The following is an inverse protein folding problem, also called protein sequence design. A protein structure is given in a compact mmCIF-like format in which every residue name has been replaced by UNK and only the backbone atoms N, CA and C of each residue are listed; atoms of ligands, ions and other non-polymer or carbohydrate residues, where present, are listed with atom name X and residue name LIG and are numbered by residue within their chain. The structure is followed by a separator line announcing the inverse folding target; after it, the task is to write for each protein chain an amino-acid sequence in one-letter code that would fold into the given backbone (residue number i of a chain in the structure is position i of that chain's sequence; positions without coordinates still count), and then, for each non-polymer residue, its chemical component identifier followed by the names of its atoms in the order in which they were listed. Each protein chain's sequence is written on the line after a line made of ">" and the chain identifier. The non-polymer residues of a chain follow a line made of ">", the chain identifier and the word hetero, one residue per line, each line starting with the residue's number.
data_IF_487065239255
#
_entry.id   IF_487065239255
#
_cell.length_a   1.000
_cell.length_b   1.000
_cell.length_c   1.000
_cell.angle_alpha   90.00
_cell.angle_beta   90.00
_cell.angle_gamma   90.00
#
_symmetry.space_group_name_H-M   'P 1'
#
loop_
_entity.id
_entity.type
_entity.pdbx_description
1 polymer ?
#
# COMPACT_ATOMS: atom_id res chain seq x y z
N UNK A 1 31.67 -6.43 -24.64
CA UNK A 1 30.32 -5.86 -24.79
C UNK A 1 29.43 -7.21 -24.34
N UNK A 2 29.54 -8.38 -24.27
CA UNK A 2 28.66 -10.29 -23.66
C UNK A 2 29.16 -10.13 -22.54
N UNK A 3 30.28 -9.90 -21.40
CA UNK A 3 30.33 -10.35 -20.23
C UNK A 3 29.65 -9.62 -19.50
N UNK A 4 29.28 -7.99 -19.44
CA UNK A 4 28.66 -7.31 -18.95
C UNK A 4 27.15 -7.75 -18.38
N UNK A 5 26.17 -7.99 -19.82
CA UNK A 5 25.52 -8.17 -20.07
C UNK A 5 24.84 -9.57 -19.29
N UNK A 6 25.57 -10.34 -19.05
CA UNK A 6 26.03 -11.89 -18.27
C UNK A 6 25.77 -11.56 -16.46
N UNK A 7 26.58 -10.46 -16.40
CA UNK A 7 27.01 -10.28 -14.93
C UNK A 7 25.37 -9.43 -14.43
N UNK A 8 25.00 -8.30 -15.12
CA UNK A 8 23.69 -7.91 -15.22
C UNK A 8 22.56 -8.64 -14.36
N UNK A 9 22.53 -9.86 -15.55
CA UNK A 9 21.69 -10.30 -15.66
C UNK A 9 21.52 -11.44 -14.55
N UNK A 10 22.50 -12.06 -14.16
CA UNK A 10 22.78 -12.91 -12.78
C UNK A 10 22.26 -12.21 -11.11
N UNK A 11 22.63 -10.82 -11.26
CA UNK A 11 22.76 -9.69 -10.24
C UNK A 11 21.22 -9.67 -10.36
N UNK A 12 20.41 -9.18 -11.44
CA UNK A 12 18.77 -9.00 -11.83
C UNK A 12 18.17 -10.37 -10.86
N UNK A 13 18.31 -11.53 -11.19
CA UNK A 13 17.37 -12.91 -11.49
C UNK A 13 17.76 -12.90 -9.53
N UNK A 14 19.30 -12.72 -9.19
CA UNK A 14 19.34 -13.44 -7.24
C UNK A 14 18.26 -11.90 -6.76
N UNK A 15 17.81 -10.53 -7.32
CA UNK A 15 17.47 -9.54 -6.55
C UNK A 15 15.74 -10.04 -6.59
N UNK A 16 15.39 -10.60 -7.82
CA UNK A 16 14.44 -11.17 -7.98
C UNK A 16 13.50 -12.34 -7.01
N UNK A 17 14.53 -13.30 -7.25
CA UNK A 17 15.05 -14.41 -6.19
C UNK A 17 14.50 -14.09 -4.78
N UNK A 18 14.62 -12.87 -4.24
CA UNK A 18 14.92 -12.90 -2.65
C UNK A 18 13.72 -11.72 -2.59
N UNK A 19 13.37 -10.91 -3.91
CA UNK A 19 11.93 -10.30 -3.62
C UNK A 19 10.82 -11.54 -3.68
N UNK A 20 10.71 -12.11 -4.61
CA UNK A 20 10.08 -13.45 -4.46
C UNK A 20 9.65 -13.78 -3.43
N UNK A 21 10.71 -14.63 -2.66
CA UNK A 21 10.73 -15.26 -1.37
C UNK A 21 10.60 -14.45 -0.33
N UNK A 22 10.85 -12.94 0.03
CA UNK A 22 10.04 -11.92 0.90
C UNK A 22 8.35 -12.23 0.43
N UNK A 23 7.71 -11.93 -0.86
CA UNK A 23 6.23 -11.84 -0.86
C UNK A 23 5.86 -13.13 -0.44
N UNK A 24 6.58 -14.63 -1.08
CA UNK A 24 5.94 -15.81 -0.10
C UNK A 24 6.10 -15.60 0.95
N UNK A 25 7.08 -15.10 1.67
CA UNK A 25 7.27 -14.91 3.17
C UNK A 25 5.93 -14.31 3.94
N UNK A 26 5.93 -13.32 3.37
CA UNK A 26 4.74 -12.17 3.63
C UNK A 26 3.42 -12.84 3.59
N UNK A 27 3.42 -13.56 2.37
CA UNK A 27 1.82 -14.02 2.26
C UNK A 27 1.54 -14.85 3.06
N UNK A 28 2.71 -16.07 3.48
CA UNK A 28 2.55 -17.14 4.47
C UNK A 28 2.52 -16.98 5.75
N UNK A 29 2.72 -15.35 6.25
CA UNK A 29 2.82 -14.96 7.44
C UNK A 29 1.63 -14.35 7.82
N UNK A 30 0.71 -13.84 6.11
CA UNK A 30 -0.65 -13.32 6.38
C UNK A 30 -1.58 -14.58 6.50
N UNK A 31 -1.27 -15.43 5.93
CA UNK A 31 -2.46 -16.52 5.54
C UNK A 31 -2.79 -16.88 7.50
N UNK A 32 -1.44 -17.40 8.11
CA UNK A 32 -1.27 -17.64 9.27
C UNK A 32 -2.56 -16.77 10.36
N UNK A 33 -1.93 -14.90 10.23
CA UNK A 33 -2.16 -14.17 10.77
C UNK A 33 -4.05 -14.18 10.28
N UNK A 34 -4.66 -14.23 9.65
CA UNK A 34 -6.11 -14.05 9.28
C UNK A 34 -6.65 -14.60 9.39
N UNK A 35 -6.61 -16.32 9.01
CA UNK A 35 -6.63 -17.72 8.86
C UNK A 35 -7.78 -17.62 8.00
N UNK A 36 -7.95 -16.81 7.04
CA UNK A 36 -8.84 -16.22 5.60
C UNK A 36 -8.26 -15.83 4.64
N UNK A 37 -7.85 -17.07 3.11
CA UNK A 37 -7.59 -16.63 2.03
C UNK A 37 -8.13 -15.67 1.30
N UNK A 38 -9.52 -15.24 1.50
CA UNK A 38 -9.88 -13.91 0.96
C UNK A 38 -9.37 -12.84 1.33
N UNK A 39 -9.37 -12.83 2.85
CA UNK A 39 -8.67 -11.80 3.65
C UNK A 39 -7.00 -11.47 3.11
N UNK A 40 -6.25 -12.72 3.04
CA UNK A 40 -5.10 -12.17 2.34
C UNK A 40 -4.97 -11.47 1.00
N UNK A 41 -5.55 -12.27 0.48
CA UNK A 41 -6.09 -11.61 -0.69
C UNK A 41 -5.91 -9.45 -1.04
N UNK A 42 -6.96 -9.68 -0.40
CA UNK A 42 -7.37 -8.17 -0.02
C UNK A 42 -6.34 -7.16 0.16
N UNK A 43 -5.63 -7.91 1.73
CA UNK A 43 -4.34 -7.01 1.40
C UNK A 43 -3.16 -7.11 0.27
N UNK A 44 -3.08 -8.25 -0.15
CA UNK A 44 -2.09 -8.36 -1.40
C UNK A 44 -2.17 -7.13 -2.35
N UNK A 45 -3.81 -7.33 -2.76
CA UNK A 45 -4.18 -6.22 -3.75
C UNK A 45 -3.59 -4.80 -3.37
N UNK A 46 -3.43 -3.96 -1.85
CA UNK A 46 -2.87 -2.87 -1.75
C UNK A 46 -1.48 -2.68 -2.17
N UNK A 47 -0.40 -3.83 -2.31
CA UNK A 47 0.39 -3.47 -2.43
C UNK A 47 1.28 -3.17 -3.65
N UNK A 48 0.41 -3.52 -4.52
CA UNK A 48 0.83 -3.11 -6.18
C UNK A 48 -0.01 -1.70 -5.35
N UNK A 49 -1.05 -1.29 -5.42
CA UNK A 49 -1.30 0.31 -5.07
C UNK A 49 -0.47 0.92 -4.75
N UNK A 50 0.02 0.74 -3.44
CA UNK A 50 0.93 1.65 -2.43
C UNK A 50 2.15 1.82 -3.58
N UNK A 51 2.96 0.46 -4.26
CA UNK A 51 4.35 0.42 -4.98
C UNK A 51 4.25 1.61 -6.07
N UNK A 52 2.48 1.68 -6.71
CA UNK A 52 2.54 2.62 -7.34
C UNK A 52 2.58 4.30 -7.06
N UNK A 53 2.16 4.74 -5.62
CA UNK A 53 2.33 5.68 -5.12
C UNK A 53 3.73 6.11 -4.99
N UNK A 54 3.91 5.12 -4.41
CA UNK A 54 6.12 5.23 -4.42
C UNK A 54 6.98 5.40 -5.49
N UNK A 55 6.37 5.08 -6.65
CA UNK A 55 6.68 4.99 -8.19
C UNK A 55 6.29 6.36 -8.51
N UNK A 56 5.28 7.28 -8.08
CA UNK A 56 4.45 8.72 -8.52
C UNK A 56 5.77 9.26 -8.14
N UNK A 57 6.04 9.08 -6.30
CA UNK A 57 6.76 9.92 -5.88
C UNK A 57 8.14 10.00 -6.18
N UNK A 58 8.63 9.04 -6.78
CA UNK A 58 10.02 8.90 -7.20
C UNK A 58 9.92 9.61 -8.45
N UNK A 59 8.85 9.63 -9.16
CA UNK A 59 9.29 10.59 -10.50
C UNK A 59 8.69 11.83 -10.35
N UNK A 60 7.76 12.60 -9.05
CA UNK A 60 8.10 14.07 -8.91
C UNK A 60 9.07 14.18 -8.19
N UNK A 61 10.27 13.59 -7.45
CA UNK A 61 11.14 13.74 -7.03
C UNK A 61 12.34 14.33 -8.09
N UNK A 62 12.63 13.34 -9.22
CA UNK A 62 13.19 13.20 -9.87
C UNK A 62 12.86 13.79 -11.43
N UNK A 63 12.17 14.72 -11.54
CA UNK A 63 11.45 15.91 -12.48
C UNK A 63 12.53 16.08 -12.93
N UNK A 64 12.33 15.92 -14.61
CA UNK A 64 13.04 16.30 -15.58
C UNK A 64 13.56 17.89 -15.50
N UNK A 65 14.90 18.63 -16.00
CA UNK A 65 15.14 20.09 -15.76
C UNK A 65 14.22 20.67 -16.76
N UNK A 66 13.57 21.64 -16.57
CA UNK A 66 12.90 22.48 -16.76
C UNK A 66 12.92 22.78 -18.69
N UNK A 67 14.20 22.62 -19.14
CA UNK A 67 14.98 23.39 -20.47
C UNK A 67 14.46 22.13 -21.12
N UNK A 68 14.49 20.56 -21.15
CA UNK A 68 13.62 19.50 -21.73
C UNK A 68 12.43 19.27 -21.99
N UNK A 69 12.09 19.77 -21.13
CA UNK A 69 10.00 19.60 -21.15
C UNK A 69 9.90 20.12 -21.87
N UNK A 70 10.39 21.94 -22.54
CA UNK A 70 9.77 22.32 -23.03
C UNK A 70 10.08 22.28 -24.77
N UNK A 71 11.22 21.39 -25.05
CA UNK A 71 11.80 21.27 -26.22
C UNK A 71 11.16 19.94 -26.90
N UNK A 72 10.54 19.50 -25.92
CA UNK A 72 10.23 17.74 -26.60
C UNK A 72 8.31 17.75 -26.08
N UNK A 73 7.67 17.07 -27.37
CA UNK A 73 6.44 16.66 -27.79
C UNK A 73 6.22 16.41 -26.31
N UNK A 74 4.69 16.75 -25.60
CA UNK A 74 4.00 16.43 -24.66
C UNK A 74 3.87 15.12 -24.79
N UNK A 75 3.66 13.82 -25.47
CA UNK A 75 3.60 12.59 -25.27
C UNK A 75 4.82 11.97 -25.23
N UNK A 76 6.42 12.56 -25.56
CA UNK A 76 7.07 11.55 -24.71
C UNK A 76 7.68 12.27 -23.69
N UNK A 77 7.27 13.31 -22.56
CA UNK A 77 7.37 13.73 -21.20
C UNK A 77 7.21 12.19 -20.28
N UNK A 78 6.26 11.04 -20.32
CA UNK A 78 6.50 9.81 -19.29
C UNK A 78 7.68 9.29 -19.75
N UNK A 79 8.28 9.07 -20.71
CA UNK A 79 9.15 8.55 -21.46
C UNK A 79 10.75 8.90 -20.66
N UNK A 80 10.72 10.24 -20.70
CA UNK A 80 11.76 11.52 -20.13
C UNK A 80 11.75 10.89 -18.64
N UNK A 81 10.67 11.27 -17.74
CA UNK A 81 10.76 11.19 -16.67
C UNK A 81 11.34 9.45 -16.35
N UNK A 82 11.27 8.45 -17.13
CA UNK A 82 11.45 6.82 -16.69
C UNK A 82 12.80 7.55 -16.80
N UNK A 83 13.82 7.90 -17.77
CA UNK A 83 15.08 7.86 -17.85
C UNK A 83 15.42 8.88 -16.85
N UNK A 84 14.99 9.73 -16.61
CA UNK A 84 15.82 10.85 -15.29
C UNK A 84 15.57 9.92 -14.22
N UNK A 85 14.80 8.41 -13.44
CA UNK A 85 14.84 7.84 -12.74
C UNK A 85 16.23 6.75 -12.31
N UNK A 86 17.22 7.35 -11.52
CA UNK A 86 17.70 5.82 -11.35
C UNK A 86 17.71 5.31 -10.26
N UNK A 87 17.07 4.18 -10.21
CA UNK A 87 16.78 2.95 -9.44
C UNK A 87 18.28 2.68 -8.29
N UNK A 88 18.59 3.07 -7.72
CA UNK A 88 19.57 2.51 -6.48
C UNK A 88 19.07 1.20 -5.88
N UNK A 89 20.13 1.15 -4.85
CA UNK A 89 19.75 -0.47 -3.32
C UNK A 89 18.74 0.32 -2.89
N UNK A 90 18.78 1.80 -2.26
CA UNK A 90 18.21 2.28 -1.36
C UNK A 90 16.80 2.49 -1.62
N UNK A 91 16.55 2.58 -3.03
CA UNK A 91 14.96 2.34 -3.68
C UNK A 91 14.72 1.39 -3.31
N UNK A 92 15.27 -0.20 -3.79
CA UNK A 92 14.92 -1.69 -3.16
C UNK A 92 14.61 -1.75 -2.04
N UNK A 93 15.06 -1.24 -1.20
CA UNK A 93 14.89 -1.01 0.49
C UNK A 93 13.33 -0.54 0.61
N UNK A 94 13.61 0.47 0.42
CA UNK A 94 11.95 1.04 0.47
C UNK A 94 10.77 0.69 0.21
N UNK A 95 10.90 -0.03 -1.44
CA UNK A 95 10.10 -1.22 -1.48
C UNK A 95 9.53 -1.76 -0.71
N UNK A 96 10.63 -2.96 -0.26
CA UNK A 96 10.51 -3.74 0.66
C UNK A 96 9.88 -3.15 2.13
N UNK A 97 10.52 -2.12 2.25
CA UNK A 97 10.17 -2.00 3.77
C UNK A 97 8.52 -1.47 3.89
N UNK A 98 7.99 -0.64 2.54
CA UNK A 98 6.62 -0.46 2.00
C UNK A 98 5.53 -1.47 2.05
N UNK A 99 6.16 -2.92 1.62
CA UNK A 99 5.23 -3.88 1.82
C UNK A 99 5.20 -4.41 3.01
N UNK A 100 5.79 -4.24 3.95
CA UNK A 100 6.01 -4.65 5.19
C UNK A 100 4.51 -3.70 6.29
N UNK A 101 4.82 -2.24 6.02
CA UNK A 101 4.15 -1.29 6.74
C UNK A 101 2.48 -1.12 6.12
N UNK A 102 2.10 -1.78 4.31
CA UNK A 102 1.21 -1.88 3.93
C UNK A 102 0.51 -3.13 4.26
N UNK A 103 1.09 -4.16 4.20
CA UNK A 103 0.68 -5.88 4.98
C UNK A 103 0.42 -5.55 6.64
N UNK A 104 1.14 -4.82 7.06
CA UNK A 104 0.35 -4.23 8.67
C UNK A 104 -0.84 -3.69 8.89
N UNK A 105 -0.69 -2.68 7.92
CA UNK A 105 -2.11 -1.97 8.03
C UNK A 105 -3.44 -2.57 7.53
N UNK A 106 -2.74 -3.32 6.08
CA UNK A 106 -4.19 -4.03 5.83
C UNK A 106 -4.80 -5.18 7.02
N UNK A 107 -3.47 -5.99 7.28
CA UNK A 107 -3.86 -6.91 8.50
C UNK A 107 -4.90 -6.38 9.70
N UNK A 108 -4.34 -5.12 10.12
CA UNK A 108 -5.13 -4.38 11.09
C UNK A 108 -6.21 -3.98 10.59
N UNK A 109 -6.38 -4.11 9.61
CA UNK A 109 -8.39 -3.52 9.57
C UNK A 109 -8.89 -4.74 9.40
N UNK A 110 -8.61 -6.21 8.84
CA UNK A 110 -8.91 -7.18 8.56
C UNK A 110 -9.45 -7.63 9.99
N UNK A 111 -8.49 -7.85 10.51
CA UNK A 111 -8.53 -8.48 12.03
C UNK A 111 -9.45 -7.46 12.71
N UNK A 112 -9.58 -6.06 12.85
CA UNK A 112 -11.06 -5.34 13.16
C UNK A 112 -12.17 -5.76 12.89
N UNK A 113 -12.15 -6.31 11.68
CA UNK A 113 -13.58 -6.55 11.26
C UNK A 113 -14.12 -7.91 11.83
N UNK A 114 -13.15 -9.22 11.67
CA UNK A 114 -13.17 -10.04 11.99
C UNK A 114 -13.37 -10.23 13.34
N UNK A 115 -13.00 -9.22 14.13
CA UNK A 115 -12.75 -9.18 15.70
C UNK A 115 -14.84 -8.48 15.61
N UNK A 116 -14.84 -7.13 15.46
CA UNK A 116 -16.44 -7.57 15.17
C UNK A 116 -17.37 -8.31 15.13
N UNK A 117 -17.06 -8.54 14.12
CA UNK A 117 -18.03 -10.42 13.61
C UNK A 117 -17.89 -11.24 14.68
N UNK A 118 -16.80 -11.71 15.07
CA UNK A 118 -16.39 -12.90 15.81
C UNK A 118 -16.68 -12.75 17.23
N UNK A 119 -16.27 -11.84 17.59
CA UNK A 119 -16.14 -11.32 18.91
C UNK A 119 -17.10 -10.26 19.76
N UNK A 120 -17.72 -9.46 18.79
CA UNK A 120 -18.74 -8.37 19.15
C UNK A 120 -19.87 -8.77 18.82
N UNK A 121 -19.99 -10.02 17.82
CA UNK A 121 -21.61 -10.61 16.87
C UNK A 121 -21.67 -9.71 17.00
N UNK A 122 -21.20 -8.37 15.53
CA UNK A 122 -21.66 -7.55 14.92
C UNK A 122 -22.31 -8.36 13.19
N UNK A 123 -23.14 -8.37 13.12
CA UNK A 123 -23.96 -8.84 11.70
C UNK A 123 -23.21 -8.01 10.42
N UNK A 124 -22.83 -8.82 9.51
CA UNK A 124 -22.00 -8.39 8.14
C UNK A 124 -23.25 -7.38 7.74
N UNK A 125 -22.80 -6.08 7.78
CA UNK A 125 -23.16 -4.84 7.59
C UNK A 125 -22.37 -3.58 7.20
N UNK A 126 -22.70 -2.79 5.66
CA UNK A 126 -22.33 -1.62 6.13
C UNK A 126 -21.54 -0.45 6.40
N UNK A 127 -22.98 -0.56 7.74
CA UNK A 127 -22.73 0.20 9.27
C UNK A 127 -21.44 -0.56 10.14
N UNK A 128 -21.22 -1.77 10.14
CA UNK A 128 -19.85 -2.50 11.11
C UNK A 128 -18.79 -2.38 10.15
N UNK A 129 -18.71 -2.07 8.97
CA UNK A 129 -17.42 -2.38 8.14
C UNK A 129 -17.01 -0.44 8.06
N UNK A 130 -17.97 0.54 8.02
CA UNK A 130 -17.67 1.78 8.21
C UNK A 130 -17.52 2.18 9.51
N UNK A 131 -17.59 1.97 10.48
CA UNK A 131 -17.70 2.02 12.34
C UNK A 131 -16.03 1.22 12.33
N UNK A 132 -15.66 0.18 11.65
CA UNK A 132 -14.34 -0.81 12.18
C UNK A 132 -13.36 -0.02 11.11
N UNK A 133 -13.49 0.72 10.02
CA UNK A 133 -13.15 1.48 9.03
C UNK A 133 -12.30 2.49 10.11
N UNK A 134 -13.64 3.71 10.64
CA UNK A 134 -13.58 4.70 11.26
C UNK A 134 -12.78 4.77 12.65
N UNK A 135 -12.65 3.23 13.34
CA UNK A 135 -11.83 2.99 14.69
C UNK A 135 -10.51 3.03 14.45
N UNK A 136 -10.32 2.47 13.03
CA UNK A 136 -8.95 1.95 12.89
C UNK A 136 -8.36 2.97 12.28
N UNK A 137 -9.10 4.12 11.47
CA UNK A 137 -8.81 5.60 11.01
C UNK A 137 -7.88 6.59 11.76
N UNK A 138 -7.78 6.70 13.01
CA UNK A 138 -7.38 7.43 13.70
C UNK A 138 -5.76 6.79 14.27
N UNK A 139 -5.77 5.27 14.43
CA UNK A 139 -4.45 4.73 15.05
C UNK A 139 -3.96 4.93 13.56
N UNK A 140 -4.12 4.43 12.43
CA UNK A 140 -3.33 4.66 11.40
C UNK A 140 -2.91 5.80 10.75
N UNK A 141 -4.00 7.44 11.15
CA UNK A 141 -3.42 8.83 10.88
C UNK A 141 -2.42 8.79 11.82
N UNK A 142 -2.17 8.35 13.19
CA UNK A 142 -1.33 8.75 14.09
C UNK A 142 0.01 8.21 13.37
N UNK A 143 0.16 6.95 13.03
CA UNK A 143 1.59 6.20 12.77
C UNK A 143 2.20 6.87 11.53
N UNK A 144 0.92 7.35 10.23
CA UNK A 144 1.46 7.95 8.93
C UNK A 144 1.62 9.37 9.37
N UNK A 145 1.40 10.31 10.68
CA UNK A 145 1.91 11.57 10.94
C UNK A 145 3.16 11.58 11.26
N UNK A 146 3.32 10.51 12.21
CA UNK A 146 4.55 10.85 12.96
C UNK A 146 5.70 9.88 12.00
N UNK A 147 5.59 8.94 10.89
CA UNK A 147 6.18 8.18 10.22
C UNK A 147 6.60 9.63 8.71
N UNK A 148 5.75 10.98 8.89
CA UNK A 148 6.02 11.61 8.17
C UNK A 148 6.76 12.84 8.59
N UNK A 149 6.51 13.49 9.64
CA UNK A 149 7.10 14.11 9.96
C UNK A 149 8.86 13.53 10.76
N UNK A 150 9.26 12.26 11.01
CA UNK A 150 10.13 11.48 10.52
C UNK A 150 10.71 11.67 9.40
N UNK A 151 10.33 11.53 8.33
CA UNK A 151 10.65 11.95 6.61
C UNK A 151 11.02 12.98 6.25
N UNK A 152 10.46 14.11 6.83
CA UNK A 152 10.27 15.15 6.01
C UNK A 152 12.32 15.97 6.12
N UNK A 153 12.79 15.94 7.09
CA UNK A 153 14.23 15.84 7.47
C UNK A 153 15.03 15.26 6.54
N UNK A 154 14.91 13.92 5.87
CA UNK A 154 15.72 12.93 4.78
C UNK A 154 15.26 13.51 3.71
N UNK A 155 13.74 13.87 3.42
CA UNK A 155 13.18 14.25 1.83
C UNK A 155 14.40 16.13 1.41
N UNK A 156 14.50 16.99 2.21
CA UNK A 156 14.87 17.84 2.06
C UNK A 156 16.57 17.80 2.22
N UNK A 157 17.07 16.39 2.89
CA UNK A 157 18.62 16.24 2.64
C UNK A 157 19.42 16.25 1.15
N UNK A 158 18.78 16.22 0.10
CA UNK A 158 19.48 15.81 -1.10
C UNK A 158 21.00 17.01 -1.42
N UNK A 159 21.68 16.05 -2.10
CA UNK A 159 23.26 16.34 -2.21
C UNK A 159 23.89 16.44 -0.67
N UNK A 160 23.53 16.29 0.61
CA UNK A 160 24.48 16.34 1.48
C UNK A 160 25.44 14.79 1.48
N UNK A 161 26.21 15.34 1.92
CA UNK A 161 27.12 14.10 2.54
C UNK A 161 26.59 12.98 3.64
N UNK A 162 26.31 11.73 2.97
CA UNK A 162 25.73 10.77 3.96
C UNK A 162 24.43 10.34 3.88
N UNK A 163 23.17 11.55 3.05
CA UNK A 163 22.39 11.56 2.91
C UNK A 163 21.62 10.63 1.59
N UNK A 164 22.95 10.10 0.98
CA UNK A 164 22.70 9.74 -0.52
C UNK A 164 21.99 8.39 -0.69
N UNK A 165 21.89 7.58 0.54
CA UNK A 165 20.91 6.43 0.80
C UNK A 165 19.79 6.81 1.32
N UNK A 166 19.87 7.31 2.20
CA UNK A 166 18.74 8.15 2.68
C UNK A 166 17.76 9.11 2.11
N UNK A 167 17.67 9.71 1.44
CA UNK A 167 17.08 10.59 0.51
C UNK A 167 16.20 9.77 -0.60
N UNK A 168 16.41 8.57 -1.55
CA UNK A 168 16.15 7.93 -2.00
C UNK A 168 14.96 7.28 -1.30
N UNK A 169 15.67 6.37 -0.54
CA UNK A 169 14.56 5.50 0.27
C UNK A 169 13.48 6.57 1.76
N UNK A 170 13.74 7.61 1.54
CA UNK A 170 12.55 8.47 2.31
C UNK A 170 11.43 8.91 1.02
N UNK A 171 11.93 9.44 -0.13
CA UNK A 171 10.99 9.75 -0.82
C UNK A 171 10.24 8.58 -1.25
N UNK A 172 10.51 6.85 -1.31
CA UNK A 172 9.88 5.97 -1.63
C UNK A 172 8.67 5.76 -0.69
N UNK A 173 9.33 5.80 0.57
CA UNK A 173 8.69 5.62 1.94
C UNK A 173 7.30 6.53 2.16
N UNK A 174 7.89 7.62 2.06
CA UNK A 174 6.72 9.53 2.16
C UNK A 174 5.64 8.71 0.86
N UNK A 175 5.94 8.72 -0.40
CA UNK A 175 5.02 8.50 -1.12
C UNK A 175 4.20 7.06 -1.30
N UNK A 176 4.83 6.32 -1.12
CA UNK A 176 4.25 4.74 -0.81
C UNK A 176 3.86 4.74 -0.03
N UNK A 177 4.06 5.33 1.30
CA UNK A 177 2.79 5.08 2.86
C UNK A 177 1.89 6.54 2.09
N UNK A 178 1.86 7.51 1.72
CA UNK A 178 0.85 8.24 1.72
C UNK A 178 -0.27 7.74 0.47
N UNK A 179 0.07 7.13 -0.29
CA UNK A 179 -0.66 6.73 -1.35
C UNK A 179 -1.26 5.24 -0.67
N UNK A 180 -0.43 4.31 0.20
CA UNK A 180 -1.21 3.37 0.67
C UNK A 180 -1.83 3.41 1.82
N UNK A 181 -1.55 4.54 2.81
CA UNK A 181 -3.04 4.86 3.95
C UNK A 181 -4.13 5.48 3.40
N UNK A 182 -4.13 6.19 2.04
CA UNK A 182 -5.26 6.61 1.58
C UNK A 182 -5.56 5.72 0.84
N UNK A 183 -5.35 4.82 0.03
CA UNK A 183 -5.94 3.78 -0.40
C UNK A 183 -6.35 2.50 0.19
N UNK A 184 -5.96 2.23 1.22
CA UNK A 184 -6.13 1.22 1.73
C UNK A 184 -7.46 1.41 2.51
N UNK A 185 -7.22 2.71 3.19
CA UNK A 185 -8.77 3.19 3.63
C UNK A 185 -9.79 3.10 3.16
N UNK A 186 -10.01 3.36 1.74
CA UNK A 186 -11.13 3.44 0.77
C UNK A 186 -10.98 2.21 -0.26
N UNK A 187 -9.79 1.46 -0.45
CA UNK A 187 -9.95 -0.28 -1.08
C UNK A 187 -10.13 -1.37 -0.38
N UNK A 188 -9.37 -1.35 1.07
CA UNK A 188 -10.14 -2.26 2.02
C UNK A 188 -11.45 -2.11 2.31
N UNK A 189 -12.13 -1.35 2.88
CA UNK A 189 -13.44 -1.31 2.86
C UNK A 189 -14.21 -1.68 1.71
N UNK A 190 -13.77 -1.62 0.65
CA UNK A 190 -14.67 -1.59 -0.56
C UNK A 190 -14.56 -3.02 -1.31
N UNK A 191 -13.18 -3.42 -0.67
CA UNK A 191 -12.88 -4.87 -1.71
C UNK A 191 -14.09 -5.96 -0.06
N UNK A 192 -13.56 -5.43 0.82
CA UNK A 192 -14.41 -6.22 1.90
C UNK A 192 -16.24 -6.42 2.09
N UNK A 193 -16.36 -5.19 1.40
CA UNK A 193 -17.75 -5.33 1.32
C UNK A 193 -18.08 -5.96 -0.09
N UNK A 194 -17.74 -5.87 -1.18
CA UNK A 194 -17.48 -6.51 -2.68
C UNK A 194 -17.47 -8.16 -1.88
N UNK A 195 -16.41 -8.68 -1.89
CA UNK A 195 -15.77 -10.31 -1.15
C UNK A 195 -16.51 -10.87 -0.09
N UNK A 196 -16.36 -9.57 0.82
CA UNK A 196 -16.97 -10.72 1.91
C UNK A 196 -18.12 -10.84 2.29
N UNK A 197 -19.01 -10.23 1.62
CA UNK A 197 -20.73 -10.38 1.60
C UNK A 197 -20.54 -12.23 1.43
N UNK A 198 -21.37 -13.00 2.37
CA UNK A 198 -21.61 -13.82 2.42
C UNK A 198 -22.62 -13.57 1.21
N UNK A 199 -23.06 -14.46 0.05
CA UNK A 199 -24.01 -14.29 -0.82
C UNK A 199 -24.86 -14.81 -0.49
N UNK A 200 -26.21 -13.72 -0.76
CA UNK A 200 -27.47 -13.59 -0.19
C UNK A 200 -28.00 -14.33 1.13
N UNK A 201 -28.06 -13.37 1.94
CA UNK A 201 -29.74 -13.24 2.74
C UNK A 201 -29.89 -11.47 3.12
N UNK A 202 -29.94 -10.78 2.68
CA UNK A 202 -30.82 -9.77 3.13
C UNK A 202 -31.86 -9.90 4.08
N UNK A 203 -31.39 -10.38 5.24
CA UNK A 203 -32.43 -10.81 6.62
C UNK A 203 -33.48 -9.59 6.50
N UNK A 204 -34.35 -10.07 5.82
CA UNK A 204 -35.64 -9.09 6.10
C UNK A 204 -36.39 -8.89 7.42
N UNK A 205 -35.68 -9.07 8.17
CA UNK A 205 -36.13 -8.69 9.68
C UNK A 205 -36.42 -7.89 10.17
N UNK A 206 -35.56 -6.43 9.71
CA UNK A 206 -35.85 -4.98 10.37
C UNK A 206 -37.35 -4.58 9.86
N UNK A 207 -38.14 -5.11 8.88
CA UNK A 207 -39.35 -4.35 8.58
C UNK A 207 -39.97 -5.19 9.32
N UNK A 208 -40.23 -6.28 9.56
CA UNK A 208 -41.22 -6.85 10.37
C UNK A 208 -41.55 -5.98 11.49
N UNK A 209 -40.51 -5.63 11.96
CA UNK A 209 -40.15 -5.33 13.37
C UNK A 209 -41.66 -3.93 13.55
N UNK A 210 -41.30 -2.92 12.64
CA UNK A 210 -41.14 -1.53 12.48
C UNK A 210 -43.12 -1.70 11.52
N UNK A 211 -43.28 -2.74 11.31
CA UNK A 211 -44.75 -2.88 10.83
C UNK A 211 -46.04 -3.34 11.79
N UNK A 212 -45.37 -3.97 12.60
CA UNK A 212 -46.06 -4.36 14.09
C UNK A 212 -46.36 -4.08 15.40
N UNK A 213 -45.69 -2.51 15.21
CA UNK A 213 -46.32 -1.86 15.99
C UNK A 213 -46.99 -0.49 15.62
N UNK A 214 -47.84 -0.24 14.11
CA UNK A 214 -48.93 0.36 13.55
C UNK A 214 -49.97 -0.11 13.20
N UNK A 215 -50.57 -1.81 14.51
CA UNK A 215 -51.56 -2.20 14.12
C UNK A 215 -52.22 -2.03 15.58
#
# INVERSE_FOLDING_TARGET
>A
YSGQMESQRESTLRLLGVAALCMIGVYLLLLKAVKSHQAAIQVIANVPLAAFGAIVALLIANRPPSTELWSTAWYYWPALWIQSVHLSLAHWVGFITLIGIVSRNGILMISHYQHLMEIEGIPFSKEMIIRGSLERLAPVMMTATTSFIGLIPLLFGYGEPGKEILHPLSVVLFGGMLASTTLDQLVTPALFYLFGSPTGKVSSTTKATLEGQSS
#
